data_IF_161245007667
#
_entry.id   IF_161245007667
#
_cell.length_a   1.000
_cell.length_b   1.000
_cell.length_c   1.000
_cell.angle_alpha   90.00
_cell.angle_beta   90.00
_cell.angle_gamma   90.00
#
_symmetry.space_group_name_H-M   'P 1'
#
loop_
_entity.id
_entity.type
_entity.pdbx_description
1 polymer ?
#
# COMPACT_ATOMS: atom_id res chain seq x y z
N UNK A 1 0.31 -4.55 -21.82
CA UNK A 1 0.38 -5.05 -20.24
C UNK A 1 1.77 -4.16 -20.40
N UNK A 2 2.31 -3.45 -19.17
CA UNK A 2 3.85 -2.96 -18.90
C UNK A 2 4.71 -3.30 -19.22
N UNK A 3 4.77 -4.63 -19.69
CA UNK A 3 5.88 -5.39 -19.57
C UNK A 3 6.33 -6.23 -20.94
N UNK A 4 4.97 -6.10 -22.10
CA UNK A 4 4.93 -6.92 -23.17
C UNK A 4 6.75 -6.48 -23.78
N UNK A 5 7.07 -5.25 -23.84
CA UNK A 5 8.11 -4.75 -24.44
C UNK A 5 9.30 -4.93 -24.47
N UNK A 6 9.37 -5.58 -23.21
CA UNK A 6 11.03 -5.51 -22.07
C UNK A 6 11.79 -6.79 -22.97
N UNK A 7 12.92 -6.46 -22.72
CA UNK A 7 13.90 -7.96 -23.42
C UNK A 7 13.83 -8.93 -22.42
N UNK A 8 13.63 -10.01 -22.71
CA UNK A 8 13.92 -11.67 -21.66
C UNK A 8 15.16 -11.39 -20.13
N UNK A 9 15.97 -10.79 -21.02
CA UNK A 9 17.08 -10.56 -20.18
C UNK A 9 16.63 -9.16 -18.87
N UNK A 10 16.31 -8.23 -19.77
CA UNK A 10 16.07 -7.57 -18.41
C UNK A 10 14.51 -7.96 -17.78
N UNK A 11 13.45 -8.57 -17.73
CA UNK A 11 12.61 -9.28 -17.31
C UNK A 11 12.94 -10.36 -16.25
N UNK A 12 14.49 -11.47 -16.77
CA UNK A 12 14.73 -12.02 -15.29
C UNK A 12 15.36 -11.12 -14.13
N UNK A 13 15.77 -9.71 -14.75
CA UNK A 13 16.45 -9.13 -12.87
C UNK A 13 15.83 -7.70 -12.56
N UNK A 14 14.30 -8.33 -13.07
CA UNK A 14 13.47 -7.45 -12.03
C UNK A 14 12.82 -7.75 -10.78
N UNK A 15 12.78 -7.54 -10.16
CA UNK A 15 12.73 -7.89 -8.59
C UNK A 15 10.99 -7.86 -8.49
N UNK A 16 10.42 -9.23 -8.21
CA UNK A 16 9.13 -9.11 -7.78
C UNK A 16 8.73 -8.55 -6.69
N UNK A 17 7.76 -7.11 -6.95
CA UNK A 17 7.06 -6.66 -6.20
C UNK A 17 6.60 -7.51 -5.32
N UNK A 18 6.63 -7.03 -3.96
CA UNK A 18 6.23 -7.82 -2.50
C UNK A 18 5.25 -7.33 -2.67
N UNK A 19 4.02 -8.04 -1.42
CA UNK A 19 2.43 -7.56 -1.26
C UNK A 19 2.42 -6.37 -0.59
N UNK A 20 4.20 -5.72 0.25
CA UNK A 20 3.95 -5.00 0.86
C UNK A 20 4.24 -3.62 -0.17
N UNK A 21 4.85 -3.49 -0.70
CA UNK A 21 5.52 -2.27 -1.84
C UNK A 21 4.11 -2.12 -2.75
N UNK A 22 2.92 -3.60 -2.89
CA UNK A 22 2.05 -3.01 -3.93
C UNK A 22 0.84 -2.69 -2.99
N UNK A 23 0.72 -2.57 -1.85
CA UNK A 23 -0.16 -2.28 -0.19
C UNK A 23 0.40 -0.59 -0.75
N UNK A 24 1.44 -0.39 -0.48
CA UNK A 24 2.01 0.94 -0.02
C UNK A 24 2.30 1.56 -1.17
N UNK A 25 1.92 1.19 -2.46
CA UNK A 25 1.70 1.70 -3.48
C UNK A 25 0.45 2.49 -3.53
N UNK A 26 -0.44 1.41 -3.34
CA UNK A 26 -1.96 2.35 -3.66
C UNK A 26 -2.43 2.72 -2.22
N UNK A 27 -1.95 2.94 -1.20
CA UNK A 27 -2.07 4.16 -0.65
C UNK A 27 -1.84 5.35 -0.46
N UNK A 28 -2.40 6.49 -1.51
CA UNK A 28 -1.84 7.17 -1.81
C UNK A 28 -2.94 8.74 -0.84
N UNK A 29 -3.83 8.43 -0.08
CA UNK A 29 -4.56 8.75 0.43
C UNK A 29 -4.85 8.04 2.13
N UNK A 30 -5.85 9.00 2.76
CA UNK A 30 -6.41 8.26 3.89
C UNK A 30 -7.40 7.37 3.26
N UNK A 31 -7.17 5.74 3.53
CA UNK A 31 -8.08 4.50 2.97
C UNK A 31 -8.36 3.70 4.03
N UNK A 32 -9.85 3.22 3.60
CA UNK A 32 -9.95 2.27 4.61
C UNK A 32 -9.72 1.31 3.77
N UNK A 33 -9.70 -0.64 4.69
CA UNK A 33 -9.35 -1.90 4.27
C UNK A 33 -10.09 -2.24 2.55
N UNK A 34 -11.18 -1.48 2.59
CA UNK A 34 -12.19 -2.05 1.54
C UNK A 34 -11.87 -1.29 0.30
N UNK A 35 -11.39 0.22 0.16
CA UNK A 35 -10.97 1.13 -0.28
C UNK A 35 -9.72 0.60 -1.04
N UNK A 36 -8.25 -0.25 -0.01
CA UNK A 36 -7.36 -0.64 -0.42
C UNK A 36 -7.40 -1.76 -1.30
N UNK A 37 -8.33 -3.13 -0.60
CA UNK A 37 -8.83 -3.82 -1.44
C UNK A 37 -9.14 -3.68 -3.34
N UNK A 38 -10.15 -3.06 -3.20
CA UNK A 38 -10.39 -2.40 -4.64
C UNK A 38 -9.16 -1.65 -4.91
N UNK A 39 -8.26 -1.10 -5.03
CA UNK A 39 -7.63 -0.48 -5.16
C UNK A 39 -6.23 -1.77 -5.58
N UNK A 40 -5.76 -2.28 -4.79
CA UNK A 40 -4.91 -3.36 -5.04
C UNK A 40 -5.84 -4.30 -6.29
N UNK A 41 -6.65 -4.73 -6.44
CA UNK A 41 -7.49 -5.44 -7.66
C UNK A 41 -7.08 -4.56 -9.01
N UNK A 42 -7.97 -2.89 -8.96
CA UNK A 42 -7.75 -2.62 -9.80
C UNK A 42 -6.28 -2.15 -10.40
N UNK A 43 -5.28 -1.75 -10.09
CA UNK A 43 -4.14 -1.32 -10.45
C UNK A 43 -2.84 -2.44 -10.61
N UNK A 44 -2.86 -3.42 -9.83
CA UNK A 44 -2.32 -5.10 -9.32
C UNK A 44 -2.58 -6.01 -9.63
N UNK A 45 -4.19 -6.09 -10.50
CA UNK A 45 -5.06 -7.60 -10.98
C UNK A 45 -4.93 -8.34 -9.43
N UNK A 46 -4.85 -8.21 -8.59
CA UNK A 46 -4.32 -9.34 -7.23
C UNK A 46 -5.63 -9.12 -6.73
N UNK A 47 -5.99 -10.31 -6.07
CA UNK A 47 -7.01 -10.52 -5.25
C UNK A 47 -6.38 -11.27 -3.72
N UNK A 48 -6.35 -10.20 -2.80
CA UNK A 48 -5.69 -10.98 -1.53
C UNK A 48 -6.83 -11.56 -0.91
N UNK A 49 -6.67 -12.16 0.26
CA UNK A 49 -7.83 -12.06 1.40
C UNK A 49 -7.92 -11.07 2.15
N UNK A 50 -9.01 -11.05 2.59
CA UNK A 50 -9.19 -9.45 3.81
C UNK A 50 -8.33 -9.55 4.78
N UNK A 51 -8.45 -10.93 5.18
CA UNK A 51 -7.30 -11.23 6.78
C UNK A 51 -5.89 -10.88 6.40
N UNK A 52 -5.45 -11.13 5.51
CA UNK A 52 -3.93 -11.36 5.07
C UNK A 52 -3.25 -9.38 4.89
N UNK A 53 -4.29 -9.10 4.64
CA UNK A 53 -4.29 -7.66 3.85
C UNK A 53 -4.33 -6.67 5.44
N UNK A 54 -5.02 -7.12 6.67
CA UNK A 54 -5.26 -6.52 7.17
C UNK A 54 -4.06 -6.79 8.55
N UNK A 55 -3.29 -7.89 8.39
CA UNK A 55 -2.19 -8.54 8.97
C UNK A 55 -0.89 -7.81 8.55
N UNK A 56 -0.77 -7.38 7.41
CA UNK A 56 -0.27 -6.56 6.64
C UNK A 56 -0.30 -5.22 7.06
N UNK A 57 -0.87 -4.72 6.84
CA UNK A 57 -1.70 -2.95 6.97
C UNK A 57 -1.04 -2.77 8.96
N UNK A 58 -1.45 -3.67 9.44
CA UNK A 58 -0.93 -3.61 10.79
C UNK A 58 0.53 -3.53 11.45
N UNK A 59 1.35 -4.60 10.60
CA UNK A 59 2.29 -4.80 10.90
C UNK A 59 3.50 -3.59 9.40
N UNK A 60 2.97 -3.18 8.43
CA UNK A 60 3.58 -1.90 7.80
C UNK A 60 3.30 -0.52 8.57
N UNK A 61 2.35 -0.58 9.01
CA UNK A 61 2.33 0.66 9.94
C UNK A 61 2.84 0.92 11.54
N UNK A 62 3.18 -0.31 12.33
CA UNK A 62 4.07 -0.43 13.41
C UNK A 62 5.50 -0.30 12.69
N UNK A 63 5.60 -0.39 11.02
CA UNK A 63 7.45 -0.73 11.12
C UNK A 63 7.29 0.45 10.88
N UNK A 64 6.45 1.49 10.33
CA UNK A 64 6.66 2.98 9.72
C UNK A 64 6.65 3.04 8.25
N UNK A 65 6.06 2.45 7.60
CA UNK A 65 6.02 1.87 6.16
C UNK A 65 4.65 2.85 5.72
N UNK A 66 3.98 2.84 6.42
CA UNK A 66 2.15 3.42 6.40
C UNK A 66 2.10 3.92 7.44
N UNK A 67 0.77 4.85 7.73
CA UNK A 67 0.71 5.20 8.62
C UNK A 67 -1.07 4.72 9.34
N UNK A 68 -1.61 4.61 10.33
CA UNK A 68 -2.51 4.42 11.06
C UNK A 68 -3.21 5.99 11.31
N UNK A 69 -4.57 5.67 10.76
CA UNK A 69 -5.13 7.29 10.92
C UNK A 69 -5.57 7.63 12.49
N UNK A 70 -5.11 8.62 13.16
CA UNK A 70 -5.40 9.12 14.35
C UNK A 70 -7.50 8.93 15.06
N UNK A 71 -7.73 8.39 15.63
CA UNK A 71 -9.36 8.22 15.95
C UNK A 71 -9.99 7.47 14.61
N UNK A 72 -9.41 6.87 13.52
CA UNK A 72 -9.73 6.08 12.57
C UNK A 72 -9.66 4.80 12.41
N UNK A 73 -10.36 3.57 13.29
CA UNK A 73 -9.94 2.41 13.08
C UNK A 73 -9.96 1.85 12.12
N UNK A 74 -8.79 0.97 11.43
CA UNK A 74 -9.43 0.55 10.21
C UNK A 74 -8.65 1.36 8.97
N UNK A 75 -8.08 2.79 9.06
CA UNK A 75 -7.77 3.52 7.96
C UNK A 75 -6.18 3.71 8.27
N UNK A 76 -5.86 3.71 7.06
CA UNK A 76 -4.18 4.09 6.96
C UNK A 76 -3.61 4.69 5.80
N UNK A 77 -2.89 5.34 5.83
CA UNK A 77 -1.95 6.41 4.96
C UNK A 77 -0.74 6.50 4.61
N UNK A 78 -0.27 7.20 3.38
CA UNK A 78 1.05 8.00 3.56
C UNK A 78 1.67 7.86 4.84
N UNK A 79 3.05 7.45 4.84
CA UNK A 79 4.05 8.09 5.95
C UNK A 79 4.09 9.93 6.12
N UNK A 80 4.14 10.39 4.85
CA UNK A 80 4.04 11.70 4.99
C UNK A 80 3.27 12.34 4.80
N UNK A 81 1.68 11.91 4.17
CA UNK A 81 0.44 12.86 4.85
C UNK A 81 0.15 12.91 6.27
N UNK A 82 0.81 11.85 7.21
CA UNK A 82 0.56 12.10 8.68
C UNK A 82 1.42 12.93 8.96
N UNK A 83 2.87 13.14 8.73
CA UNK A 83 4.12 13.99 8.93
C UNK A 83 3.45 15.32 8.80
N UNK A 84 2.74 15.48 7.67
CA UNK A 84 2.43 17.09 7.97
C UNK A 84 0.79 17.33 8.42
N UNK A 85 0.18 16.31 8.54
CA UNK A 85 -0.74 16.48 9.81
C UNK A 85 -0.22 17.18 10.69
N UNK A 86 0.82 16.25 11.10
CA UNK A 86 1.10 16.56 12.58
C UNK A 86 2.06 17.82 12.79
N UNK A 87 2.55 18.56 11.83
CA UNK A 87 3.43 19.99 11.39
C UNK A 87 2.67 20.85 11.44
N UNK A 88 1.04 20.76 11.14
CA UNK A 88 -0.25 21.75 11.25
C UNK A 88 -0.80 21.49 12.31
N UNK A 89 -0.57 20.96 13.70
CA UNK A 89 -1.06 20.74 14.69
C UNK A 89 -0.29 21.71 15.58
N UNK A 90 1.13 22.51 15.34
CA UNK A 90 1.90 23.53 16.24
C UNK A 90 1.83 24.70 16.35
#
# INVERSE_FOLDING_TARGET
>A
MEYDDLPPELLKQLSKRTAEDRIAAVIDKPMVVDEILIALWRRHKVAYKRQFIVNKLYRMANSGRIASVDGRKGMYEPVDARIEALKGDR
#
